data_IF_658214185087
#
_entry.id   IF_658214185087
#
_cell.length_a   1.000
_cell.length_b   1.000
_cell.length_c   1.000
_cell.angle_alpha   90.00
_cell.angle_beta   90.00
_cell.angle_gamma   90.00
#
_symmetry.space_group_name_H-M   'P 1'
#
loop_
_entity.id
_entity.type
_entity.pdbx_description
1 polymer ?
#
# COMPACT_ATOMS: atom_id res chain seq x y z
N UNK A 1 -3.43 -2.34 20.25
CA UNK A 1 -3.80 -2.61 19.18
C UNK A 1 -3.09 -1.04 18.36
N UNK A 2 -2.18 -1.23 17.48
CA UNK A 2 -1.35 -0.39 16.97
C UNK A 2 -1.88 0.81 16.08
N UNK A 3 -2.79 -0.21 15.52
CA UNK A 3 -3.77 1.20 13.96
C UNK A 3 -4.67 2.24 14.99
N UNK A 4 -5.13 1.90 16.55
CA UNK A 4 -6.01 2.54 17.12
C UNK A 4 -5.29 3.90 17.59
N UNK A 5 -4.12 4.28 17.92
CA UNK A 5 -3.05 5.14 18.18
C UNK A 5 -2.76 6.26 16.99
N UNK A 6 -3.08 5.72 15.39
CA UNK A 6 -2.86 6.19 14.77
C UNK A 6 -3.86 6.96 13.76
N UNK A 7 -3.45 8.51 13.46
CA UNK A 7 -4.62 9.00 12.77
C UNK A 7 -4.99 8.28 11.41
N UNK A 8 -6.36 8.29 11.08
CA UNK A 8 -6.67 7.64 10.15
C UNK A 8 -6.11 8.68 8.59
N UNK A 9 -6.01 8.09 7.33
CA UNK A 9 -5.48 8.45 6.20
C UNK A 9 -3.92 9.79 6.25
N UNK A 10 -3.05 8.97 7.51
CA UNK A 10 -1.73 9.51 7.28
C UNK A 10 -1.30 8.51 6.70
N UNK A 11 0.22 9.49 6.02
CA UNK A 11 0.99 9.16 5.19
C UNK A 11 1.95 9.83 6.18
N UNK A 12 2.95 8.96 6.43
CA UNK A 12 4.08 8.91 7.53
C UNK A 12 5.39 8.00 7.14
N UNK A 13 6.82 8.33 7.89
CA UNK A 13 7.62 7.56 7.27
C UNK A 13 7.75 7.01 8.63
N UNK A 14 7.51 5.11 8.25
CA UNK A 14 8.10 3.90 9.21
C UNK A 14 9.02 3.56 10.33
N UNK A 15 9.76 5.04 10.79
CA UNK A 15 11.03 4.56 11.65
C UNK A 15 10.22 4.25 13.08
N UNK A 16 9.60 4.38 13.78
CA UNK A 16 8.39 4.08 14.59
C UNK A 16 7.61 2.47 14.55
N UNK A 17 7.49 1.78 13.47
CA UNK A 17 7.15 0.66 13.68
C UNK A 17 7.53 -0.16 12.48
N UNK A 18 7.34 -1.55 12.94
CA UNK A 18 7.76 -2.74 11.97
C UNK A 18 7.11 -2.75 11.38
N UNK A 19 7.30 -3.76 9.97
CA UNK A 19 6.36 -4.19 9.43
C UNK A 19 5.88 -5.41 9.31
N UNK A 20 6.10 -5.95 10.37
CA UNK A 20 5.55 -7.45 10.78
C UNK A 20 3.84 -6.90 11.79
N UNK A 21 4.61 -5.55 12.92
CA UNK A 21 3.64 -5.03 13.94
C UNK A 21 2.48 -4.50 12.63
N UNK A 22 2.71 -4.22 12.00
CA UNK A 22 1.70 -3.53 10.84
C UNK A 22 0.97 -4.35 9.71
N UNK A 23 1.28 -5.01 9.89
CA UNK A 23 0.75 -6.55 8.95
C UNK A 23 -0.52 -7.02 10.21
N UNK A 24 0.18 -7.21 11.60
CA UNK A 24 -0.60 -8.13 12.50
C UNK A 24 -2.12 -6.70 12.52
N UNK A 25 -1.14 -5.69 12.93
CA UNK A 25 -2.33 -4.54 13.50
C UNK A 25 -3.72 -4.38 12.06
N UNK A 26 -3.29 -4.68 10.52
CA UNK A 26 -3.69 -4.49 9.35
C UNK A 26 -5.16 -5.81 9.58
N UNK A 27 -4.56 -7.37 9.97
CA UNK A 27 -5.28 -8.29 10.75
C UNK A 27 -6.35 -8.26 11.68
N UNK A 28 -5.71 -7.71 12.38
CA UNK A 28 -6.82 -7.43 13.88
C UNK A 28 -7.64 -6.37 13.64
N UNK A 29 -7.63 -5.58 12.75
CA UNK A 29 -8.80 -4.36 11.88
C UNK A 29 -9.19 -5.20 11.12
N UNK A 30 -8.85 -5.93 10.66
CA UNK A 30 -9.55 -6.78 8.77
C UNK A 30 -9.44 -6.08 8.11
N UNK A 31 -8.39 -4.95 7.98
CA UNK A 31 -7.81 -4.49 6.91
C UNK A 31 -7.42 -5.14 5.98
N UNK A 32 -7.16 -4.53 4.87
CA UNK A 32 -6.13 -4.77 3.58
C UNK A 32 -4.72 -4.22 3.93
N UNK A 33 -3.63 -5.40 4.13
CA UNK A 33 -2.17 -5.45 4.07
C UNK A 33 -1.59 -5.34 2.65
N UNK A 34 -0.94 -4.23 2.06
CA UNK A 34 -0.44 -4.24 0.81
C UNK A 34 0.97 -3.96 0.65
N UNK A 35 1.88 -4.55 0.63
CA UNK A 35 3.14 -4.27 1.25
C UNK A 35 4.07 -4.59 -0.42
N UNK A 36 4.88 -3.68 -0.74
CA UNK A 36 6.21 -2.88 -1.98
C UNK A 36 7.26 -3.22 -1.92
N UNK A 37 8.28 -3.99 -2.00
CA UNK A 37 9.74 -3.72 -1.55
C UNK A 37 10.43 -2.79 -2.59
N UNK A 38 11.33 -1.63 -2.54
CA UNK A 38 11.81 -0.95 -3.75
C UNK A 38 13.11 -1.10 -3.64
N UNK A 39 13.76 -1.42 -2.79
CA UNK A 39 14.93 -2.02 -2.59
C UNK A 39 16.16 -1.71 -4.02
N UNK A 40 14.76 -2.29 -5.24
CA UNK A 40 15.37 -2.17 -6.38
C UNK A 40 15.53 -1.16 -7.25
N UNK A 41 14.49 -0.25 -7.10
CA UNK A 41 14.18 0.76 -7.57
C UNK A 41 15.05 2.04 -8.20
N UNK A 42 15.48 2.38 -9.22
CA UNK A 42 16.54 3.17 -9.00
C UNK A 42 15.54 4.59 -10.06
N UNK A 43 14.02 4.65 -10.26
CA UNK A 43 13.72 5.64 -10.82
C UNK A 43 12.57 5.39 -10.60
N UNK A 44 11.48 6.44 -11.01
CA UNK A 44 10.07 6.86 -10.63
C UNK A 44 9.20 5.82 -10.88
N UNK A 45 10.01 5.39 -12.15
CA UNK A 45 9.09 4.77 -13.22
C UNK A 45 9.04 2.95 -12.45
N UNK A 46 10.89 2.67 -12.13
CA UNK A 46 10.93 1.76 -11.26
C UNK A 46 10.00 1.41 -9.96
N UNK A 47 9.91 2.14 -9.01
CA UNK A 47 8.81 2.32 -8.16
C UNK A 47 7.18 2.36 -8.35
N UNK A 48 6.82 2.72 -9.76
CA UNK A 48 5.77 2.83 -10.20
C UNK A 48 5.09 1.07 -10.37
N UNK A 49 6.50 0.57 -11.60
CA UNK A 49 6.55 -1.00 -11.28
C UNK A 49 6.56 -1.68 -10.45
N UNK A 50 7.21 -1.42 -9.72
CA UNK A 50 7.10 -2.39 -8.65
C UNK A 50 6.25 -2.71 -7.48
N UNK A 51 5.52 -1.37 -7.67
CA UNK A 51 4.17 -1.60 -6.75
C UNK A 51 3.28 -1.94 -7.58
N UNK A 52 3.29 -1.51 -8.83
CA UNK A 52 2.08 -2.73 -9.95
C UNK A 52 2.14 -4.33 -9.52
N UNK A 53 3.32 -4.42 -9.52
CA UNK A 53 3.78 -6.16 -9.68
C UNK A 53 3.03 -6.43 -8.60
N UNK A 54 3.66 -5.75 -7.17
CA UNK A 54 3.51 -5.89 -6.08
C UNK A 54 1.99 -5.84 -5.42
N UNK A 55 0.88 -5.21 -5.70
CA UNK A 55 -0.27 -5.21 -5.41
C UNK A 55 -1.38 -5.83 -6.83
N UNK A 56 -0.84 -6.59 -7.42
CA UNK A 56 -1.11 -7.20 -8.80
C UNK A 56 -2.22 -6.27 -9.76
N UNK A 57 -1.63 -4.73 -10.02
CA UNK A 57 -2.40 -4.10 -10.58
C UNK A 57 -2.73 -4.73 -12.29
N UNK A 58 -3.78 -4.39 -13.27
CA UNK A 58 -3.57 -4.61 -14.80
C UNK A 58 -2.59 -4.57 -15.47
N UNK A 59 -2.31 -5.11 -16.37
CA UNK A 59 -1.37 -5.46 -17.41
C UNK A 59 -1.25 -3.96 -18.49
N UNK A 60 -2.65 -3.79 -18.26
CA UNK A 60 -2.47 -1.85 -19.07
C UNK A 60 -2.23 -0.88 -17.70
N UNK A 61 -1.73 -1.12 -16.88
CA UNK A 61 -1.09 -0.05 -16.02
C UNK A 61 -0.64 1.64 -16.61
N UNK A 62 -1.03 2.31 -16.79
CA UNK A 62 -0.25 3.90 -17.17
C UNK A 62 0.80 4.42 -16.87
N UNK A 63 1.37 3.33 -15.59
CA UNK A 63 2.57 4.20 -15.36
C UNK A 63 2.31 5.67 -14.46
N UNK A 64 1.72 6.35 -14.10
CA UNK A 64 1.76 7.49 -13.68
C UNK A 64 0.94 7.49 -12.35
N UNK A 65 0.90 8.86 -11.88
CA UNK A 65 0.27 9.13 -10.39
C UNK A 65 -1.06 8.93 -10.51
N UNK A 66 -1.66 9.11 -12.15
CA UNK A 66 -3.62 9.06 -11.59
C UNK A 66 -3.73 7.75 -12.17
N UNK A 67 -2.84 6.86 -12.69
CA UNK A 67 -3.14 5.19 -12.96
C UNK A 67 -2.98 4.76 -11.34
N UNK A 68 -2.06 5.23 -10.25
CA UNK A 68 -2.02 4.63 -9.28
C UNK A 68 -2.61 5.03 -8.41
N UNK A 69 -3.65 6.22 -8.88
CA UNK A 69 -4.94 6.82 -8.02
C UNK A 69 -6.02 5.35 -8.49
N UNK A 70 -5.87 5.68 -9.35
CA UNK A 70 -7.35 4.91 -9.95
C UNK A 70 -7.00 3.16 -9.48
N UNK A 71 -5.63 2.74 -9.80
CA UNK A 71 -6.03 1.19 -9.36
C UNK A 71 -6.26 0.75 -7.85
N UNK A 72 -5.51 1.78 -6.85
CA UNK A 72 -5.71 1.81 -5.52
C UNK A 72 -6.65 2.29 -5.16
N UNK A 73 -8.07 2.88 -5.79
CA UNK A 73 -9.31 2.92 -5.37
C UNK A 73 -10.37 2.57 -6.22
N UNK A 74 -9.98 1.88 -7.19
CA UNK A 74 -11.10 0.99 -8.04
C UNK A 74 -11.44 -0.12 -7.93
N UNK A 75 -10.01 -0.86 -7.82
CA UNK A 75 -9.82 -2.04 -7.21
C UNK A 75 -10.06 -1.97 -5.65
N UNK A 76 -10.02 -1.31 -4.68
CA UNK A 76 -10.47 -1.43 -3.59
C UNK A 76 -11.72 -1.21 -3.35
N UNK A 77 -12.54 -0.33 -3.76
CA UNK A 77 -13.66 -0.11 -4.18
C UNK A 77 -14.32 -1.71 -4.70
N UNK A 78 -13.87 -2.00 -5.60
CA UNK A 78 -14.65 -3.33 -6.14
C UNK A 78 -14.34 -4.16 -5.32
N UNK A 79 -13.21 -4.44 -4.37
CA UNK A 79 -13.34 -5.70 -3.71
C UNK A 79 -14.16 -6.15 -2.29
N UNK A 80 -15.51 -5.10 -2.61
CA UNK A 80 -17.02 -5.53 -1.34
C UNK A 80 -16.62 -4.68 -0.06
N UNK A 81 -16.83 -4.84 1.21
CA UNK A 81 -16.54 -4.12 2.30
C UNK A 81 -15.52 -3.53 2.43
N UNK A 82 -15.05 -2.29 2.86
CA UNK A 82 -14.13 -1.55 2.74
C UNK A 82 -13.69 -1.26 4.28
N UNK A 83 -12.75 -2.28 4.69
CA UNK A 83 -12.81 -2.08 6.57
C UNK A 83 -11.30 -1.19 6.62
N UNK A 84 -10.89 -0.36 5.41
CA UNK A 84 -9.37 0.00 5.29
C UNK A 84 -8.31 -0.63 4.29
N UNK A 85 -7.38 0.00 4.78
CA UNK A 85 -6.24 -0.46 4.25
C UNK A 85 -4.86 0.32 5.05
N UNK A 86 -3.54 -0.56 5.14
CA UNK A 86 -2.52 0.00 5.36
C UNK A 86 -1.50 -0.88 4.15
N UNK A 87 -0.99 0.59 3.94
CA UNK A 87 0.25 0.56 2.63
C UNK A 87 1.58 0.73 3.08
N UNK A 88 2.63 -0.36 2.54
CA UNK A 88 4.08 -0.20 3.51
C UNK A 88 4.64 -0.43 2.10
N UNK A 89 5.10 0.83 2.04
CA UNK A 89 6.73 1.22 0.61
C UNK A 89 7.85 1.40 1.58
N UNK A 90 8.91 -0.15 1.42
CA UNK A 90 9.81 -0.24 1.95
C UNK A 90 11.43 0.29 1.15
N UNK A 91 12.36 0.67 1.49
CA UNK A 91 13.11 1.06 0.97
C UNK A 91 12.84 2.00 -0.20
N UNK A 92 11.86 3.04 -0.05
CA UNK A 92 11.64 3.93 -0.87
C UNK A 92 12.42 4.97 -1.27
#
# INVERSE_FOLDING_TARGET
MLLQTVRPNIVQSIRAYRVEDLMQAAQDAGQHFLYANLTAAQSKQDVLDSIADAFLFPTHFGKNLDALYDCMTDLVHKAGSQPGFVVVLEQL
#
